data_IF_361181092798
#
_entry.id   IF_361181092798
#
_cell.length_a   1.000
_cell.length_b   1.000
_cell.length_c   1.000
_cell.angle_alpha   90.00
_cell.angle_beta   90.00
_cell.angle_gamma   90.00
#
_symmetry.space_group_name_H-M   'P 1'
#
loop_
_entity.id
_entity.type
_entity.pdbx_description
1 polymer ?
#
# COMPACT_ATOMS: atom_id res chain seq x y z
N UNK A 1 -53.05 -61.09 31.65
CA UNK A 1 -52.29 -60.41 31.46
C UNK A 1 -50.81 -60.40 31.08
N UNK A 2 -50.65 -59.85 29.80
CA UNK A 2 -49.33 -60.41 29.26
C UNK A 2 -48.65 -59.15 29.38
N UNK A 3 -47.31 -58.93 29.47
CA UNK A 3 -46.70 -57.98 30.16
C UNK A 3 -45.81 -57.00 28.69
N UNK A 4 -45.51 -55.86 28.87
CA UNK A 4 -45.15 -54.70 28.54
C UNK A 4 -43.60 -55.37 27.80
N UNK A 5 -43.88 -54.81 26.12
CA UNK A 5 -42.39 -54.96 25.56
C UNK A 5 -41.78 -53.40 25.85
N UNK A 6 -40.45 -53.17 26.15
CA UNK A 6 -40.06 -52.18 26.19
C UNK A 6 -39.27 -52.10 25.22
N UNK A 7 -39.21 -50.81 24.89
CA UNK A 7 -38.94 -50.13 23.14
C UNK A 7 -37.58 -49.95 23.96
N UNK A 8 -36.15 -50.32 24.27
CA UNK A 8 -35.00 -50.12 24.05
C UNK A 8 -34.25 -49.86 22.94
N UNK A 9 -34.49 -48.61 22.31
CA UNK A 9 -33.98 -47.87 21.19
C UNK A 9 -33.89 -46.38 21.34
N UNK A 10 -32.82 -46.08 21.83
CA UNK A 10 -32.39 -44.62 21.96
C UNK A 10 -31.12 -43.97 21.75
N UNK A 11 -29.69 -45.08 22.71
CA UNK A 11 -28.58 -44.26 22.85
C UNK A 11 -27.70 -44.05 21.80
N UNK A 12 -27.84 -44.24 20.30
CA UNK A 12 -26.53 -44.10 19.60
C UNK A 12 -27.02 -42.64 18.89
N UNK A 13 -28.39 -42.07 18.43
CA UNK A 13 -28.51 -40.76 18.22
C UNK A 13 -27.73 -39.54 19.46
N UNK A 14 -28.04 -40.16 20.52
CA UNK A 14 -27.35 -38.62 21.44
C UNK A 14 -26.27 -38.40 21.51
N UNK A 15 -25.26 -39.70 21.40
CA UNK A 15 -23.85 -40.04 21.12
C UNK A 15 -23.08 -38.89 19.74
N UNK A 16 -24.31 -39.21 18.83
CA UNK A 16 -23.55 -38.31 17.15
C UNK A 16 -24.28 -37.14 17.38
N UNK A 17 -24.50 -36.66 17.71
CA UNK A 17 -25.50 -35.56 18.12
C UNK A 17 -24.56 -34.55 19.05
N UNK A 18 -23.70 -35.31 20.31
CA UNK A 18 -23.09 -34.83 21.24
C UNK A 18 -21.39 -34.83 20.48
N UNK A 19 -21.08 -35.81 19.79
CA UNK A 19 -19.61 -35.58 19.02
C UNK A 19 -19.60 -34.09 18.07
N UNK A 20 -21.05 -34.18 17.29
CA UNK A 20 -20.81 -32.51 16.21
C UNK A 20 -20.95 -31.76 16.89
N UNK A 21 -22.05 -31.42 18.26
CA UNK A 21 -21.57 -30.11 18.76
C UNK A 21 -19.89 -30.09 19.54
N UNK A 22 -19.66 -31.02 19.80
CA UNK A 22 -17.78 -30.20 20.40
C UNK A 22 -16.92 -30.82 19.38
N UNK A 23 -17.73 -30.99 17.64
CA UNK A 23 -16.50 -30.40 16.84
C UNK A 23 -16.81 -28.82 15.94
N UNK A 24 -17.97 -28.65 16.10
CA UNK A 24 -18.16 -27.57 16.06
C UNK A 24 -17.96 -26.56 16.83
N UNK A 25 -18.11 -26.81 18.35
CA UNK A 25 -17.51 -25.87 19.41
C UNK A 25 -15.63 -26.03 19.56
N UNK A 26 -15.19 -26.97 19.06
CA UNK A 26 -13.47 -27.06 18.28
C UNK A 26 -13.18 -26.35 17.17
N UNK A 27 -14.28 -25.94 16.42
CA UNK A 27 -13.86 -25.30 15.09
C UNK A 27 -14.02 -24.18 15.37
N UNK A 28 -15.11 -23.28 16.37
CA UNK A 28 -15.13 -22.07 16.43
C UNK A 28 -14.39 -21.87 17.52
N UNK A 29 -13.59 -22.61 18.32
CA UNK A 29 -12.61 -22.40 19.25
C UNK A 29 -10.98 -21.85 18.34
N UNK A 30 -10.85 -22.45 17.21
CA UNK A 30 -9.59 -22.58 16.45
C UNK A 30 -9.80 -21.35 15.59
N UNK A 31 -11.14 -21.03 15.34
CA UNK A 31 -11.41 -19.97 14.22
C UNK A 31 -11.17 -18.35 15.27
N UNK A 32 -11.59 -18.33 16.38
CA UNK A 32 -11.27 -17.11 17.32
C UNK A 32 -9.70 -16.75 18.03
N UNK A 33 -9.67 -18.11 18.02
CA UNK A 33 -7.95 -18.23 18.23
C UNK A 33 -6.95 -17.74 17.02
N UNK A 34 -7.63 -17.95 16.01
CA UNK A 34 -7.01 -17.94 14.34
C UNK A 34 -6.86 -16.18 14.55
N UNK A 35 -8.44 -15.73 14.94
CA UNK A 35 -8.71 -14.35 14.63
C UNK A 35 -7.82 -13.66 15.58
N UNK A 36 -7.66 -13.98 16.94
CA UNK A 36 -7.15 -12.79 17.98
C UNK A 36 -5.66 -12.94 17.45
N UNK A 37 -5.13 -14.41 16.79
CA UNK A 37 -3.75 -14.42 16.73
C UNK A 37 -3.27 -13.28 15.73
N UNK A 38 -4.28 -12.72 14.79
CA UNK A 38 -3.77 -12.04 13.33
C UNK A 38 -3.97 -10.19 13.99
N UNK A 39 -4.67 -10.24 15.36
CA UNK A 39 -4.86 -8.62 16.15
C UNK A 39 -3.89 -8.66 16.49
N UNK A 40 -3.02 -9.73 17.14
CA UNK A 40 -2.18 -9.32 17.76
C UNK A 40 -0.84 -9.29 17.23
N UNK A 41 -0.59 -10.24 16.19
CA UNK A 41 0.72 -9.69 14.79
C UNK A 41 0.65 -8.44 14.35
N UNK A 42 -0.99 -8.09 14.12
CA UNK A 42 -1.05 -6.75 14.06
C UNK A 42 -0.94 -5.38 14.69
N UNK A 43 -0.90 -5.60 16.07
CA UNK A 43 -0.46 -4.73 17.10
C UNK A 43 0.72 -4.41 17.11
N UNK A 44 1.28 -6.06 17.26
CA UNK A 44 2.85 -5.96 17.62
C UNK A 44 3.46 -5.14 16.14
N UNK A 45 3.10 -5.15 14.79
CA UNK A 45 3.82 -4.83 13.69
C UNK A 45 3.71 -3.48 13.68
N UNK A 46 2.69 -2.91 14.44
CA UNK A 46 1.99 -1.35 14.73
C UNK A 46 2.71 -0.91 15.79
N UNK A 47 3.26 -1.53 16.85
CA UNK A 47 4.00 -1.30 17.65
C UNK A 47 5.53 -1.15 17.11
N UNK A 48 6.14 -2.07 16.16
CA UNK A 48 7.06 -1.91 15.90
C UNK A 48 7.31 -0.80 15.09
N UNK A 49 6.32 -0.24 14.04
CA UNK A 49 6.21 0.33 13.25
C UNK A 49 6.38 1.38 13.67
N UNK A 50 5.78 1.86 14.68
CA UNK A 50 5.35 3.28 15.79
C UNK A 50 6.93 3.26 16.77
N UNK A 51 7.27 2.08 17.16
CA UNK A 51 8.62 2.42 17.71
C UNK A 51 9.92 3.29 16.49
N UNK A 52 9.98 2.32 15.47
CA UNK A 52 10.65 2.94 14.19
C UNK A 52 10.53 4.41 13.78
N UNK A 53 9.00 4.50 13.81
CA UNK A 53 8.50 6.15 13.63
C UNK A 53 9.17 6.85 14.78
N UNK A 54 9.24 6.78 15.97
CA UNK A 54 9.53 6.78 16.74
C UNK A 54 10.87 7.42 17.48
N UNK A 55 12.01 5.97 17.02
CA UNK A 55 13.11 6.62 16.86
C UNK A 55 13.71 7.17 15.22
N UNK A 56 12.74 7.43 14.79
CA UNK A 56 12.78 8.68 13.60
C UNK A 56 12.64 9.83 13.86
N UNK A 57 11.11 9.88 14.91
CA UNK A 57 10.38 10.97 15.22
C UNK A 57 11.10 11.92 16.51
N UNK A 58 12.11 12.12 16.86
CA UNK A 58 13.03 13.27 17.28
C UNK A 58 12.80 14.11 16.34
N UNK A 59 11.84 15.38 16.24
CA UNK A 59 11.87 16.37 15.58
C UNK A 59 13.40 17.30 15.42
N UNK A 60 13.87 17.55 16.12
CA UNK A 60 15.07 17.19 16.22
C UNK A 60 16.15 16.43 14.88
N UNK A 61 16.28 15.41 14.73
CA UNK A 61 16.70 14.26 14.47
C UNK A 61 16.10 14.26 12.79
N UNK A 62 14.65 14.83 12.90
CA UNK A 62 14.20 14.89 11.02
C UNK A 62 14.45 16.01 10.65
N UNK A 63 14.94 17.42 11.56
CA UNK A 63 15.67 18.52 10.81
C UNK A 63 17.13 18.21 10.66
N UNK A 64 17.81 17.61 11.40
CA UNK A 64 19.22 17.20 11.17
C UNK A 64 19.48 16.45 9.95
N UNK A 65 18.04 15.50 9.76
CA UNK A 65 18.73 14.77 8.31
C UNK A 65 18.25 15.37 6.89
N UNK A 66 17.67 16.20 7.34
CA UNK A 66 16.70 16.97 6.14
C UNK A 66 17.59 18.07 5.61
N UNK A 67 18.96 18.91 6.59
CA UNK A 67 19.67 19.76 6.85
C UNK A 67 21.12 18.83 6.46
N UNK A 68 20.97 17.45 6.65
CA UNK A 68 22.38 16.88 6.00
C UNK A 68 23.18 17.17 5.17
N UNK A 69 24.61 17.68 5.30
CA UNK A 69 25.60 17.93 4.30
C UNK A 69 26.06 16.49 3.64
N UNK A 70 25.66 15.32 4.20
CA UNK A 70 26.27 14.42 3.91
C UNK A 70 25.93 14.03 2.66
N UNK A 71 26.96 13.47 1.44
CA UNK A 71 26.79 13.81 -0.12
C UNK A 71 25.78 12.26 -0.56
N UNK A 72 24.76 12.69 -1.50
CA UNK A 72 24.04 11.44 -1.20
C UNK A 72 24.42 9.91 -1.84
N UNK A 73 25.84 10.14 -2.52
CA UNK A 73 26.69 9.16 -2.87
C UNK A 73 27.47 7.97 -1.63
N UNK A 74 26.95 8.70 0.08
CA UNK A 74 27.71 8.19 0.85
C UNK A 74 26.75 7.65 1.54
N UNK A 75 25.14 7.84 1.34
CA UNK A 75 24.43 7.17 1.68
C UNK A 75 23.92 5.84 1.40
N UNK A 76 23.39 5.00 2.67
CA UNK A 76 22.92 3.68 1.85
C UNK A 76 21.36 3.81 0.73
N UNK A 77 21.44 3.46 -0.22
CA UNK A 77 20.65 3.42 -0.55
C UNK A 77 18.93 3.93 -0.26
N UNK A 78 18.04 2.64 1.00
CA UNK A 78 17.07 3.23 1.46
C UNK A 78 17.46 4.57 2.27
N UNK A 79 18.33 5.23 2.97
CA UNK A 79 18.77 6.36 3.16
C UNK A 79 18.53 7.25 2.33
N UNK A 80 19.40 7.34 1.28
CA UNK A 80 18.99 8.43 0.43
C UNK A 80 17.57 8.43 -0.29
N UNK A 81 16.53 7.28 -0.63
CA UNK A 81 15.19 7.79 -0.78
C UNK A 81 14.65 8.14 0.07
N UNK A 82 14.71 7.77 1.60
CA UNK A 82 13.72 8.45 2.37
C UNK A 82 14.27 9.74 2.13
N UNK A 83 15.42 10.08 2.88
CA UNK A 83 15.50 11.59 2.63
C UNK A 83 15.23 12.37 1.29
N UNK A 84 15.28 11.69 0.21
CA UNK A 84 14.53 12.48 -0.55
C UNK A 84 13.54 12.26 -0.39
N UNK A 85 12.58 11.91 -0.08
CA UNK A 85 10.73 11.90 -0.15
C UNK A 85 10.93 12.80 1.44
N UNK A 86 11.42 12.90 2.20
CA UNK A 86 11.42 13.97 3.54
C UNK A 86 11.66 15.20 2.81
N UNK A 87 12.43 15.44 1.65
CA UNK A 87 13.11 16.87 1.34
C UNK A 87 11.78 17.21 0.04
N UNK A 88 11.29 16.18 -0.30
CA UNK A 88 10.26 16.76 -1.41
C UNK A 88 9.30 17.22 -0.61
N UNK A 89 8.51 16.21 0.52
CA UNK A 89 7.67 16.73 1.56
C UNK A 89 7.49 17.89 1.87
N UNK A 90 8.94 18.29 2.23
CA UNK A 90 9.12 19.84 3.14
C UNK A 90 9.00 20.64 2.27
N UNK A 91 9.39 20.28 0.89
CA UNK A 91 9.47 21.31 -0.40
C UNK A 91 8.10 21.77 -0.51
N UNK A 92 7.19 20.87 -0.49
CA UNK A 92 5.26 21.31 -0.30
C UNK A 92 4.76 22.24 0.96
N UNK A 93 5.62 21.83 1.83
CA UNK A 93 4.96 22.58 3.35
C UNK A 93 5.98 24.04 3.14
N UNK A 94 6.78 23.82 2.52
CA UNK A 94 8.11 25.31 2.95
C UNK A 94 8.11 25.86 1.50
N UNK A 95 7.33 26.89 0.96
CA UNK A 95 7.09 27.29 -0.45
C UNK A 95 8.66 28.31 -1.02
N UNK A 96 9.12 28.66 0.12
CA UNK A 96 10.22 29.90 0.29
C UNK A 96 11.57 28.71 0.03
N UNK A 97 11.97 27.76 0.46
CA UNK A 97 12.51 26.94 0.46
C UNK A 97 12.79 25.54 -1.14
N UNK A 98 11.32 25.49 -1.41
CA UNK A 98 10.85 24.17 -2.79
C UNK A 98 12.04 24.27 -3.59
N UNK A 99 12.22 25.16 -4.12
CA UNK A 99 13.27 24.96 -5.69
C UNK A 99 14.92 23.97 -4.88
N UNK A 100 14.83 24.96 -3.95
CA UNK A 100 16.24 24.04 -3.04
C UNK A 100 15.99 22.53 -2.77
N UNK A 101 15.00 22.79 -1.62
CA UNK A 101 14.77 20.81 -1.67
C UNK A 101 14.26 20.19 -2.39
N UNK A 102 13.65 20.45 -3.41
CA UNK A 102 13.36 19.87 -4.48
C UNK A 102 14.75 19.25 -5.65
N UNK A 103 15.53 20.13 -5.82
CA UNK A 103 16.89 19.56 -6.40
C UNK A 103 18.00 18.91 -5.31
N UNK A 104 17.61 19.05 -4.20
CA UNK A 104 18.30 18.27 -3.31
C UNK A 104 17.52 16.55 -3.58
N UNK A 105 16.07 16.66 -3.26
CA UNK A 105 15.13 15.36 -3.31
C UNK A 105 15.88 15.10 -4.68
N UNK A 106 15.70 15.63 -5.82
CA UNK A 106 16.35 14.92 -7.13
C UNK A 106 17.70 13.94 -6.78
N UNK A 107 18.42 14.82 -6.26
CA UNK A 107 19.75 13.81 -6.36
C UNK A 107 19.98 12.91 -5.52
N UNK A 108 19.06 13.08 -4.06
CA UNK A 108 19.28 11.81 -3.00
C UNK A 108 18.47 10.87 -4.10
N UNK A 109 17.54 10.57 -4.75
CA UNK A 109 16.44 9.80 -5.41
C UNK A 109 17.53 9.42 -6.61
N UNK A 110 18.44 10.39 -7.24
CA UNK A 110 19.32 9.70 -8.57
C UNK A 110 20.01 8.59 -7.61
N UNK A 111 20.62 9.35 -6.92
CA UNK A 111 21.93 8.36 -5.94
C UNK A 111 21.13 7.01 -5.69
N UNK A 112 20.06 6.70 -4.69
CA UNK A 112 18.91 5.39 -4.68
C UNK A 112 19.29 5.07 -5.79
N UNK A 113 18.75 5.58 -6.95
CA UNK A 113 18.54 4.82 -8.08
C UNK A 113 19.30 4.23 -8.93
N UNK A 114 21.07 4.86 -9.04
CA UNK A 114 22.23 4.49 -9.24
C UNK A 114 23.03 3.29 -8.58
N UNK A 115 22.61 3.10 -7.21
CA UNK A 115 22.51 2.18 -6.08
C UNK A 115 21.66 1.43 -6.44
N UNK A 116 20.85 0.82 -7.15
CA UNK A 116 19.56 -0.06 -7.19
C UNK A 116 18.33 0.53 -8.18
N UNK A 117 19.39 0.18 -9.62
CA UNK A 117 18.52 0.65 -10.72
C UNK A 117 17.15 -0.20 -10.91
N UNK A 118 16.90 -1.48 -10.19
CA UNK A 118 15.78 -2.09 -10.66
C UNK A 118 15.19 -1.90 -9.22
N UNK A 119 14.26 -0.76 -8.41
CA UNK A 119 13.61 -0.10 -7.41
C UNK A 119 12.67 0.93 -7.80
N UNK A 120 11.05 0.48 -8.16
CA UNK A 120 10.21 1.01 -8.45
C UNK A 120 9.52 2.12 -7.53
N UNK A 121 10.17 1.76 -5.58
CA UNK A 121 9.91 3.10 -5.26
C UNK A 121 10.84 4.21 -5.56
N UNK A 122 11.73 4.20 -6.13
CA UNK A 122 12.59 5.36 -6.02
C UNK A 122 12.41 6.03 -7.46
N UNK A 123 11.39 5.01 -8.47
CA UNK A 123 10.86 5.93 -9.49
C UNK A 123 9.60 6.37 -9.57
N UNK A 124 8.58 5.94 -8.32
CA UNK A 124 7.41 6.44 -7.43
C UNK A 124 8.05 8.10 -6.65
N UNK A 125 8.68 7.94 -6.30
CA UNK A 125 9.67 9.06 -5.45
C UNK A 125 10.08 10.12 -6.59
N UNK A 126 10.50 9.34 -7.84
CA UNK A 126 10.73 10.41 -8.59
C UNK A 126 10.25 11.56 -9.23
N UNK A 127 8.66 10.48 -9.63
CA UNK A 127 7.38 11.06 -10.25
C UNK A 127 6.77 12.02 -9.24
N UNK A 128 6.71 11.64 -7.88
CA UNK A 128 6.33 12.78 -6.60
C UNK A 128 6.81 14.17 -6.93
N UNK A 129 8.74 14.31 -6.90
CA UNK A 129 9.31 15.28 -7.40
C UNK A 129 8.76 16.30 -8.41
N UNK A 130 8.53 15.22 -8.96
CA UNK A 130 8.60 15.35 -11.01
C UNK A 130 7.11 16.62 -10.18
N UNK A 131 6.03 15.69 -10.25
CA UNK A 131 4.91 16.53 -9.60
C UNK A 131 5.11 18.36 -9.07
N UNK A 132 5.94 18.12 -7.82
CA UNK A 132 5.91 18.95 -7.19
C UNK A 132 6.69 20.07 -7.75
N UNK A 133 7.69 20.16 -8.75
CA UNK A 133 8.69 20.82 -9.11
C UNK A 133 7.88 21.49 -10.17
N UNK A 134 6.88 21.04 -11.13
CA UNK A 134 6.32 21.29 -12.38
C UNK A 134 4.97 21.56 -12.23
N UNK A 135 4.28 20.67 -11.50
CA UNK A 135 2.92 20.58 -11.25
C UNK A 135 2.15 19.69 -12.31
N UNK A 136 0.94 18.92 -12.06
CA UNK A 136 0.24 17.79 -12.46
C UNK A 136 0.68 17.72 -14.05
N UNK A 137 0.30 18.56 -14.46
CA UNK A 137 -0.07 18.57 -16.02
C UNK A 137 1.39 18.80 -16.74
N UNK A 138 1.97 18.72 -16.08
CA UNK A 138 3.71 18.53 -16.64
C UNK A 138 3.98 17.54 -17.24
N UNK A 139 4.52 17.78 -18.43
CA UNK A 139 5.33 16.01 -19.31
C UNK A 139 6.28 15.38 -18.23
N UNK A 140 7.15 16.11 -17.81
CA UNK A 140 8.18 16.11 -16.60
C UNK A 140 7.57 14.92 -15.57
N UNK A 141 6.10 15.53 -15.10
CA UNK A 141 5.80 14.69 -13.80
C UNK A 141 4.52 13.53 -14.52
N UNK A 142 4.12 13.48 -15.96
CA UNK A 142 3.60 12.66 -16.66
C UNK A 142 4.27 11.67 -17.11
N UNK A 143 5.75 11.64 -17.54
CA UNK A 143 6.29 11.08 -17.92
C UNK A 143 6.83 9.98 -16.85
N UNK A 144 7.48 10.78 -15.82
CA UNK A 144 8.27 10.24 -14.62
C UNK A 144 6.80 8.99 -13.73
N UNK A 145 5.68 9.70 -14.16
CA UNK A 145 4.83 8.43 -13.90
C UNK A 145 4.40 7.21 -14.45
N UNK A 146 4.33 7.78 -15.88
CA UNK A 146 3.96 6.56 -16.97
C UNK A 146 5.39 5.42 -17.00
N UNK A 147 7.14 5.77 -16.14
CA UNK A 147 8.39 5.24 -16.25
C UNK A 147 8.08 4.86 -15.01
N UNK A 148 7.30 4.73 -13.74
CA UNK A 148 7.32 4.16 -12.63
C UNK A 148 6.41 2.99 -12.84
N UNK A 149 5.38 2.86 -13.18
CA UNK A 149 4.21 2.10 -14.02
C UNK A 149 5.05 0.94 -14.72
N UNK A 150 6.25 1.49 -15.48
CA UNK A 150 6.59 0.62 -16.38
C UNK A 150 8.08 -0.43 -15.47
N UNK A 151 8.49 0.55 -14.82
CA UNK A 151 9.79 -0.16 -13.75
C UNK A 151 8.87 -1.05 -12.72
N UNK A 152 7.67 -0.53 -12.24
CA UNK A 152 7.47 -1.71 -10.97
C UNK A 152 5.85 -1.62 -10.98
N UNK A 153 4.93 -2.65 -11.72
CA UNK A 153 3.58 -2.67 -11.55
C UNK A 153 3.48 -3.38 -10.04
N UNK A 154 1.93 -2.50 -9.62
CA UNK A 154 1.48 -3.56 -8.43
C UNK A 154 2.13 -3.23 -7.06
N UNK A 155 2.42 -1.87 -6.73
CA UNK A 155 3.16 -1.35 -5.68
C UNK A 155 2.26 -1.06 -4.74
N UNK A 156 2.16 -1.75 -3.37
CA UNK A 156 1.09 -1.72 -2.90
C UNK A 156 0.89 -0.67 -2.03
N UNK A 157 2.06 -0.08 -1.77
CA UNK A 157 1.80 1.00 -0.75
C UNK A 157 1.53 2.18 -1.28
N UNK A 158 2.56 2.53 -2.53
CA UNK A 158 2.28 3.40 -3.24
C UNK A 158 1.54 3.49 -4.25
N UNK A 159 0.91 2.60 -4.84
CA UNK A 159 -0.62 2.37 -5.77
C UNK A 159 -1.88 3.52 -5.43
N UNK A 160 -1.70 3.68 -3.84
CA UNK A 160 -3.25 4.30 -4.18
C UNK A 160 -2.68 5.83 -4.72
N UNK A 161 -1.69 6.96 -4.15
CA UNK A 161 -1.08 7.75 -4.99
C UNK A 161 -1.13 8.03 -6.02
N UNK A 162 -0.27 6.80 -6.56
CA UNK A 162 -0.05 6.69 -8.18
C UNK A 162 -1.46 6.97 -9.16
N UNK A 163 -2.58 5.67 -8.23
CA UNK A 163 -3.84 5.82 -9.34
C UNK A 163 -4.56 7.54 -9.24
N UNK A 164 -4.58 7.84 -7.96
CA UNK A 164 -4.95 9.20 -7.56
C UNK A 164 -4.50 10.47 -8.87
N UNK A 165 -2.87 10.65 -8.96
CA UNK A 165 -2.30 11.33 -9.84
C UNK A 165 -2.55 11.25 -11.31
N UNK A 166 -2.86 9.67 -11.33
CA UNK A 166 -2.97 9.10 -12.96
C UNK A 166 -4.93 9.23 -12.98
N UNK A 167 -5.26 9.34 -12.18
CA UNK A 167 -6.62 9.60 -12.93
C UNK A 167 -6.89 11.22 -12.94
N UNK A 168 -6.30 11.74 -12.34
CA UNK A 168 -5.68 13.49 -12.35
C UNK A 168 -5.55 14.12 -13.43
N UNK A 169 -4.44 12.94 -14.06
CA UNK A 169 -3.92 13.36 -15.56
C UNK A 169 -4.52 12.85 -16.62
N UNK A 170 -5.50 12.08 -16.59
CA UNK A 170 -5.99 10.45 -17.52
C UNK A 170 -6.12 10.88 -18.85
N UNK A 171 -6.51 12.13 -19.04
CA UNK A 171 -6.49 12.21 -20.62
C UNK A 171 -5.35 12.51 -20.97
N UNK A 172 -4.10 12.62 -20.56
CA UNK A 172 -2.50 13.05 -21.14
C UNK A 172 -1.96 11.90 -21.13
N UNK A 173 -2.39 10.91 -20.31
CA UNK A 173 -2.05 9.63 -20.37
C UNK A 173 -2.01 8.73 -22.06
N UNK A 174 -0.58 8.27 -21.87
CA UNK A 174 -0.92 7.01 -22.94
C UNK A 174 -1.68 5.93 -22.86
N UNK A 175 -2.31 5.01 -23.54
CA UNK A 175 -2.91 3.34 -23.50
C UNK A 175 -2.17 2.74 -22.58
N UNK A 176 -0.79 2.36 -22.62
CA UNK A 176 0.03 1.48 -21.92
C UNK A 176 -0.57 2.09 -20.06
N UNK A 177 -0.27 3.50 -20.00
CA UNK A 177 -0.12 4.30 -18.62
C UNK A 177 -1.39 3.88 -18.30
N UNK A 178 -2.57 4.23 -18.91
CA UNK A 178 -4.38 4.08 -18.25
C UNK A 178 -4.38 2.38 -18.17
N UNK A 179 -3.80 1.47 -18.47
CA UNK A 179 -4.08 0.06 -18.64
C UNK A 179 -3.47 -0.16 -17.43
N UNK A 180 -2.00 0.16 -17.45
CA UNK A 180 -1.39 0.10 -15.89
C UNK A 180 -2.35 0.44 -14.71
N UNK A 181 -2.48 1.65 -14.74
CA UNK A 181 -3.42 2.28 -13.82
C UNK A 181 -4.73 1.52 -13.49
N UNK A 182 -5.36 0.90 -14.68
CA UNK A 182 -6.41 0.00 -14.61
C UNK A 182 -6.24 -1.54 -13.42
N UNK A 183 -5.31 -2.21 -14.37
CA UNK A 183 -4.61 -3.27 -13.64
C UNK A 183 -4.02 -3.60 -12.40
N UNK A 184 -3.56 -2.21 -11.71
CA UNK A 184 -2.70 -1.90 -10.55
C UNK A 184 -4.67 -1.70 -9.58
N UNK A 185 -5.34 -0.90 -10.18
CA UNK A 185 -6.73 -0.22 -9.00
C UNK A 185 -7.66 -1.94 -8.99
N UNK A 186 -7.35 -2.56 -10.08
CA UNK A 186 -7.73 -4.15 -10.02
C UNK A 186 -7.38 -4.84 -9.25
N UNK A 187 -6.24 -5.10 -9.31
CA UNK A 187 -5.44 -6.21 -8.46
C UNK A 187 -5.64 -5.31 -6.67
N UNK A 188 -5.11 -4.24 -6.30
CA UNK A 188 -5.46 -3.33 -5.14
C UNK A 188 -7.01 -3.62 -4.59
N UNK A 189 -8.05 -3.75 -5.40
CA UNK A 189 -9.43 -4.33 -4.91
C UNK A 189 -9.56 -5.54 -4.38
N UNK A 190 -9.30 -6.89 -5.52
CA UNK A 190 -8.64 -7.98 -4.97
C UNK A 190 -7.79 -8.76 -4.15
N UNK A 191 -6.90 -7.64 -3.41
CA UNK A 191 -6.10 -7.99 -2.43
C UNK A 191 -6.89 -7.87 -0.84
N UNK A 192 -7.44 -7.86 -0.59
CA UNK A 192 -8.83 -8.00 0.33
C UNK A 192 -10.17 -7.46 0.05
N UNK A 193 -11.28 -8.05 0.78
CA UNK A 193 -12.90 -7.11 0.99
C UNK A 193 -12.55 -5.84 1.85
N UNK A 194 -11.72 -5.91 2.11
CA UNK A 194 -11.72 -4.39 2.93
C UNK A 194 -10.64 -2.96 1.84
N UNK A 195 -10.12 -3.26 0.87
CA UNK A 195 -9.52 -2.85 0.23
C UNK A 195 -10.39 -2.56 -0.96
N UNK A 196 -11.07 -3.43 -1.61
CA UNK A 196 -12.29 -3.50 -2.75
C UNK A 196 -13.06 -1.97 -2.58
N UNK A 197 -13.54 -2.03 -1.74
CA UNK A 197 -14.25 -0.37 -1.45
C UNK A 197 -13.36 0.63 -1.65
N UNK A 198 -12.53 0.71 -0.97
CA UNK A 198 -11.14 1.66 -0.77
C UNK A 198 -10.60 2.03 -2.44
N UNK A 199 -10.14 0.69 -3.00
CA UNK A 199 -9.57 0.83 -4.32
C UNK A 199 -10.53 1.31 -5.47
N UNK A 200 -11.92 1.18 -5.62
CA UNK A 200 -13.10 1.44 -6.24
C UNK A 200 -13.43 3.07 -5.68
N UNK A 201 -13.14 3.38 -4.84
CA UNK A 201 -12.95 4.80 -4.61
C UNK A 201 -11.81 5.97 -5.01
N UNK A 202 -10.88 5.16 -5.02
CA UNK A 202 -9.98 5.79 -5.78
C UNK A 202 -9.80 6.49 -7.32
N UNK A 203 -11.01 5.39 -7.44
CA UNK A 203 -11.22 5.77 -9.21
C UNK A 203 -13.01 6.49 -9.55
N UNK A 204 -13.55 6.46 -8.65
CA UNK A 204 -14.73 6.96 -8.78
C UNK A 204 -15.29 8.22 -9.21
N UNK A 205 -15.82 7.86 -10.02
CA UNK A 205 -16.29 9.76 -11.35
C UNK A 205 -15.50 9.83 -11.67
N UNK A 206 -14.66 8.81 -11.81
CA UNK A 206 -13.50 9.17 -13.12
C UNK A 206 -13.47 8.58 -14.67
N UNK A 207 -13.08 8.63 -15.47
CA UNK A 207 -12.51 7.67 -16.72
C UNK A 207 -12.74 6.33 -16.56
N UNK A 208 -11.64 5.70 -15.74
CA UNK A 208 -10.86 5.00 -15.19
C UNK A 208 -12.17 3.71 -14.48
N UNK A 209 -13.36 4.37 -13.77
CA UNK A 209 -14.11 3.37 -12.98
C UNK A 209 -14.89 2.70 -14.09
N UNK A 210 -15.17 2.47 -15.16
CA UNK A 210 -15.96 1.11 -16.22
C UNK A 210 -14.71 0.77 -16.30
N UNK A 211 -13.61 1.00 -16.55
CA UNK A 211 -12.77 -0.11 -17.26
C UNK A 211 -11.81 -0.83 -15.89
N UNK A 212 -11.90 -0.61 -14.53
CA UNK A 212 -11.56 -1.02 -13.63
C UNK A 212 -13.01 -1.86 -13.05
N UNK A 213 -13.81 -1.48 -12.77
CA UNK A 213 -15.16 -2.62 -12.90
C UNK A 213 -15.10 -3.76 -13.89
N UNK A 214 -14.99 -3.49 -15.33
CA UNK A 214 -14.66 -4.95 -16.31
C UNK A 214 -13.24 -5.53 -15.46
N UNK A 215 -12.59 -5.14 -15.13
CA UNK A 215 -11.28 -6.46 -14.78
C UNK A 215 -11.18 -6.75 -13.23
N UNK A 216 -12.35 -6.43 -12.40
CA UNK A 216 -12.96 -7.31 -11.49
C UNK A 216 -14.08 -8.57 -11.43
N UNK A 217 -13.57 -9.57 -11.35
CA UNK A 217 -14.77 -10.80 -11.58
C UNK A 217 -15.48 -10.50 -10.47
N UNK A 218 -17.02 -10.57 -11.56
CA UNK A 218 -18.48 -10.76 -10.29
C UNK A 218 -18.56 -11.66 -9.55
#
# INVERSE_FOLDING_TARGET
>A
MPITARSERRPTIAHAANAAAMAALGAALVFTVSTLSSEVQVVRTREASVRQAAGLATAEDDHAYLQSTVPPTALLARAALLRGVMRARTAAEDPARAAQLIALARADIAAARASRPVWGEAEVALAYVELLAHGADSPQAIRALAQSYAAAPYLRDSAPWRIRFGVTVWSRLDAQTRDHIVNETAWLAQASGRNYAYALGLVASTPAEPLVKSRIPA
#
